data_IF_972401351402
#
_entry.id   IF_972401351402
#
_cell.length_a   1.000
_cell.length_b   1.000
_cell.length_c   1.000
_cell.angle_alpha   90.00
_cell.angle_beta   90.00
_cell.angle_gamma   90.00
#
_symmetry.space_group_name_H-M   'P 1'
#
loop_
_entity.id
_entity.type
_entity.pdbx_description
1 polymer ?
#
# COMPACT_ATOMS: atom_id res chain seq x y z
N UNK A 1 19.34 -82.22 -9.16
CA UNK A 1 18.76 -81.87 -8.04
C UNK A 1 18.97 -80.54 -8.12
N UNK A 2 18.32 -79.40 -8.50
CA UNK A 2 18.22 -78.00 -8.22
C UNK A 2 17.67 -77.64 -6.64
N UNK A 3 17.82 -77.17 -5.49
CA UNK A 3 16.97 -76.94 -4.50
C UNK A 3 15.87 -75.37 -5.10
N UNK A 4 14.63 -75.73 -4.93
CA UNK A 4 13.79 -74.85 -4.97
C UNK A 4 13.75 -73.44 -3.92
N UNK A 5 14.20 -72.49 -3.57
CA UNK A 5 13.86 -72.08 -2.55
C UNK A 5 12.84 -70.97 -2.71
N UNK A 6 11.76 -71.41 -2.22
CA UNK A 6 10.27 -71.29 -1.98
C UNK A 6 10.17 -70.02 -0.34
N UNK A 7 10.71 -69.26 -0.94
CA UNK A 7 10.49 -67.74 0.06
C UNK A 7 8.74 -67.39 0.03
N UNK A 8 8.33 -68.38 1.46
CA UNK A 8 7.28 -68.41 2.35
C UNK A 8 7.02 -67.04 3.10
N UNK A 9 7.11 -66.16 2.14
CA UNK A 9 6.57 -64.53 2.86
C UNK A 9 5.72 -65.00 4.13
N UNK A 10 5.61 -65.09 5.48
CA UNK A 10 4.58 -65.12 6.26
C UNK A 10 3.90 -64.02 5.84
N UNK A 11 2.48 -64.94 6.50
CA UNK A 11 1.00 -63.66 5.79
C UNK A 11 1.04 -62.40 6.93
N UNK A 12 1.98 -62.53 7.79
CA UNK A 12 2.09 -61.24 9.19
C UNK A 12 3.11 -60.09 8.14
N UNK A 13 3.88 -60.32 7.21
CA UNK A 13 4.69 -59.45 6.39
C UNK A 13 3.66 -58.95 5.40
N UNK A 14 2.51 -59.42 4.87
CA UNK A 14 1.86 -58.89 3.61
C UNK A 14 0.96 -58.22 4.31
N UNK A 15 0.40 -57.92 5.55
CA UNK A 15 -0.54 -57.05 6.46
C UNK A 15 -0.16 -55.90 6.80
N UNK A 16 1.57 -56.02 7.58
CA UNK A 16 2.44 -55.28 7.62
C UNK A 16 2.38 -53.77 6.63
N UNK A 17 3.02 -54.48 5.34
CA UNK A 17 3.36 -53.92 4.11
C UNK A 17 1.55 -53.04 3.76
N UNK A 18 0.87 -53.48 3.78
CA UNK A 18 -0.58 -53.08 3.11
C UNK A 18 -1.35 -52.11 4.04
N UNK A 19 -1.17 -52.20 5.40
CA UNK A 19 -1.29 -51.36 6.54
C UNK A 19 -0.30 -50.28 6.18
N UNK A 20 0.97 -50.42 6.23
CA UNK A 20 1.98 -49.22 6.06
C UNK A 20 1.70 -48.51 4.58
N UNK A 21 1.03 -48.90 3.59
CA UNK A 21 1.11 -48.39 2.21
C UNK A 21 -0.89 -47.43 2.36
N UNK A 22 -1.77 -47.92 3.56
CA UNK A 22 -2.73 -47.23 3.34
C UNK A 22 -2.54 -45.98 4.03
N UNK A 23 -1.71 -46.02 4.98
CA UNK A 23 -1.37 -45.04 5.97
C UNK A 23 -0.28 -43.67 4.95
N UNK A 24 0.27 -44.15 3.63
CA UNK A 24 0.91 -42.98 3.01
C UNK A 24 -0.25 -42.27 2.12
N UNK A 25 -1.44 -42.78 1.48
CA UNK A 25 -2.24 -42.42 0.89
C UNK A 25 -3.59 -41.62 1.74
N UNK A 26 -3.21 -41.54 2.96
CA UNK A 26 -4.49 -40.72 3.65
C UNK A 26 -3.45 -39.75 4.61
N UNK A 27 -2.80 -38.80 3.90
CA UNK A 27 -1.97 -38.08 4.15
C UNK A 27 -2.53 -36.64 3.22
N UNK A 28 -3.52 -36.12 4.20
CA UNK A 28 -4.39 -34.65 3.59
C UNK A 28 -3.19 -33.92 2.77
N UNK A 29 -3.20 -33.95 1.43
CA UNK A 29 -2.43 -32.95 0.09
C UNK A 29 -2.33 -31.47 0.72
N UNK A 30 -1.48 -31.05 1.45
CA UNK A 30 -1.37 -29.54 2.24
C UNK A 30 -2.05 -29.28 1.98
N UNK A 31 -2.71 -28.87 3.30
CA UNK A 31 -3.64 -27.00 3.04
C UNK A 31 -2.42 -26.00 3.24
N UNK A 32 -2.02 -25.60 1.65
CA UNK A 32 -1.36 -24.47 1.51
C UNK A 32 -1.97 -23.37 2.56
N UNK A 33 -1.33 -23.26 3.81
CA UNK A 33 -2.22 -21.95 4.36
C UNK A 33 -2.23 -20.60 3.92
N UNK A 34 -3.58 -20.18 3.56
CA UNK A 34 -3.69 -18.61 3.19
C UNK A 34 -2.30 -18.21 3.62
N UNK A 35 -1.53 -17.60 2.97
CA UNK A 35 -0.61 -16.50 3.21
C UNK A 35 -1.68 -15.10 3.09
N UNK A 36 -1.47 -13.95 4.40
CA UNK A 36 -1.72 -12.81 4.39
C UNK A 36 -0.62 -12.09 3.82
N UNK A 37 -1.33 -10.97 2.72
CA UNK A 37 -0.96 -9.81 1.58
C UNK A 37 -1.26 -8.63 2.12
N UNK A 38 -0.13 -8.06 3.08
CA UNK A 38 -0.51 -6.97 4.23
C UNK A 38 -0.42 -5.99 3.37
N UNK A 39 -1.38 -5.04 2.94
CA UNK A 39 -1.55 -3.83 2.91
C UNK A 39 -1.88 -2.40 4.10
N UNK A 40 -0.64 -1.39 3.93
CA UNK A 40 -0.97 -0.49 5.11
C UNK A 40 -1.79 0.45 4.62
N UNK A 41 -2.75 0.84 5.73
CA UNK A 41 -3.23 2.45 5.66
C UNK A 41 -2.77 2.95 6.77
N UNK A 42 -2.14 4.04 6.33
CA UNK A 42 -1.22 5.14 6.87
C UNK A 42 -1.87 6.06 6.71
N UNK A 43 -3.14 6.67 7.53
CA UNK A 43 -3.98 7.76 7.50
C UNK A 43 -4.51 7.96 8.79
N UNK A 44 -5.22 9.61 9.29
CA UNK A 44 -5.52 9.73 10.21
C UNK A 44 -7.44 9.30 10.33
N UNK A 45 -6.98 8.26 11.13
CA UNK A 45 -8.46 7.36 11.89
C UNK A 45 -9.35 8.12 12.86
N UNK A 46 -8.34 8.69 13.58
CA UNK A 46 -8.19 9.71 15.01
C UNK A 46 -8.67 11.93 14.30
N UNK A 47 -8.63 12.32 15.26
CA UNK A 47 -8.70 13.58 14.86
C UNK A 47 -9.32 14.35 13.94
N UNK A 48 -8.85 15.80 14.12
CA UNK A 48 -9.37 16.43 13.12
C UNK A 48 -9.61 16.04 11.67
N UNK A 49 -8.47 14.96 11.21
CA UNK A 49 -8.63 14.82 10.11
C UNK A 49 -9.40 12.99 9.45
N UNK A 50 -10.05 12.36 10.83
CA UNK A 50 -10.41 11.22 10.58
C UNK A 50 -11.55 10.52 9.20
N UNK A 51 -11.89 11.86 9.40
CA UNK A 51 -13.50 11.32 7.99
C UNK A 51 -12.67 11.03 6.77
N UNK A 52 -11.55 11.56 6.99
CA UNK A 52 -10.81 11.26 5.20
C UNK A 52 -10.39 10.08 5.23
N UNK A 53 -9.19 9.42 6.49
CA UNK A 53 -8.80 8.14 6.64
C UNK A 53 -9.38 7.28 7.01
N UNK A 54 -10.69 7.08 7.69
CA UNK A 54 -11.22 6.60 7.44
C UNK A 54 -11.96 5.82 6.33
N UNK A 55 -12.33 7.36 5.74
CA UNK A 55 -13.03 6.82 4.01
C UNK A 55 -12.28 6.09 3.64
N UNK A 56 -10.37 6.07 3.76
CA UNK A 56 -9.24 5.10 2.72
C UNK A 56 -9.42 3.87 3.73
N UNK A 57 -9.68 3.98 4.42
CA UNK A 57 -9.25 2.56 5.61
C UNK A 57 -10.70 1.50 4.91
N UNK A 58 -12.02 2.16 5.02
CA UNK A 58 -12.98 1.64 4.51
C UNK A 58 -12.56 1.11 3.02
N UNK A 59 -12.77 2.15 2.02
CA UNK A 59 -12.61 1.82 0.83
C UNK A 59 -11.24 0.26 0.73
N UNK A 60 -10.16 0.53 1.40
CA UNK A 60 -9.13 -0.82 1.11
C UNK A 60 -9.59 -1.61 1.38
N UNK A 61 -10.57 -1.71 2.88
CA UNK A 61 -11.16 -3.25 3.23
C UNK A 61 -12.11 -3.73 2.09
N UNK A 62 -12.94 -3.01 1.33
CA UNK A 62 -13.80 -3.09 0.67
C UNK A 62 -13.28 -3.52 -0.84
N UNK A 63 -11.95 -3.14 -1.40
CA UNK A 63 -11.36 -3.73 -2.30
C UNK A 63 -11.06 -4.81 -2.24
N UNK A 64 -10.10 -4.74 -0.68
CA UNK A 64 -9.99 -6.45 -0.04
C UNK A 64 -10.63 -7.24 -0.04
N UNK A 65 -11.93 -7.42 0.14
CA UNK A 65 -13.33 -7.68 0.16
C UNK A 65 -14.03 -8.31 -1.31
N UNK A 66 -13.58 -7.42 -2.11
CA UNK A 66 -13.87 -7.43 -3.73
C UNK A 66 -12.84 -8.41 -4.24
N UNK A 67 -11.58 -8.00 -4.07
CA UNK A 67 -11.02 -9.32 -4.72
C UNK A 67 -10.54 -10.57 -4.05
N UNK A 68 -11.06 -10.72 -2.55
CA UNK A 68 -10.80 -11.68 -1.73
C UNK A 68 -9.57 -12.79 -1.77
N UNK A 69 -10.03 -13.82 -2.24
CA UNK A 69 -8.46 -15.02 -2.16
C UNK A 69 -8.32 -15.07 -3.42
N UNK A 70 -6.55 -14.42 -3.67
CA UNK A 70 -6.05 -14.34 -4.63
C UNK A 70 -5.29 -15.66 -5.11
N UNK A 71 -4.76 -15.80 -6.13
CA UNK A 71 -3.94 -16.93 -6.31
C UNK A 71 -2.04 -16.12 -7.19
N UNK A 72 -1.22 -16.31 -6.42
CA UNK A 72 0.17 -15.56 -7.26
C UNK A 72 1.14 -16.61 -7.52
N UNK A 73 1.91 -16.86 -8.72
CA UNK A 73 2.90 -17.84 -8.27
C UNK A 73 2.39 -19.35 -8.16
N UNK A 74 1.32 -19.64 -7.91
CA UNK A 74 0.85 -20.87 -7.18
C UNK A 74 0.36 -20.61 -5.69
N UNK A 75 0.46 -19.74 -5.33
CA UNK A 75 0.21 -19.65 -4.00
C UNK A 75 -1.20 -18.74 -3.71
N UNK A 76 -1.49 -18.96 -2.63
CA UNK A 76 -3.27 -18.27 -2.25
C UNK A 76 -2.41 -17.10 -1.35
N UNK A 77 -3.23 -15.79 -1.90
CA UNK A 77 -3.30 -15.19 -0.50
C UNK A 77 -4.31 -14.14 -0.51
N UNK A 78 -4.68 -13.87 1.02
CA UNK A 78 -5.35 -12.63 1.16
C UNK A 78 -5.40 -11.49 1.56
N UNK A 79 -6.22 -10.50 0.87
CA UNK A 79 -5.65 -9.21 0.95
C UNK A 79 -5.83 -9.00 3.04
N UNK A 80 -4.61 -8.46 3.41
CA UNK A 80 -4.92 -8.10 4.88
C UNK A 80 -5.13 -6.28 4.96
N UNK A 81 -5.56 -5.27 5.27
CA UNK A 81 -5.47 -4.13 5.51
C UNK A 81 -5.08 -3.99 7.06
N UNK A 82 -4.10 -3.21 7.37
CA UNK A 82 -3.74 -3.03 8.33
C UNK A 82 -3.56 -1.75 8.68
N UNK A 83 -4.28 -0.57 9.65
CA UNK A 83 -4.42 0.53 9.97
C UNK A 83 -3.23 1.21 10.82
N UNK A 84 -2.84 2.35 10.60
CA UNK A 84 -1.51 2.82 11.20
C UNK A 84 -2.07 4.38 11.63
N UNK A 85 -2.90 4.96 12.83
CA UNK A 85 -3.17 6.40 12.84
C UNK A 85 -2.14 7.22 12.81
N UNK A 86 -2.11 8.07 11.90
CA UNK A 86 -1.73 9.22 11.52
C UNK A 86 -1.68 10.57 12.85
N UNK A 87 -3.41 10.63 13.37
CA UNK A 87 -3.86 11.57 13.64
C UNK A 87 -3.37 13.22 12.70
N UNK A 88 -2.90 12.57 11.38
CA UNK A 88 -2.52 14.30 10.58
C UNK A 88 -1.65 14.67 11.42
N UNK A 89 -0.02 14.27 12.05
CA UNK A 89 0.64 14.77 12.26
C UNK A 89 1.89 14.10 12.10
N UNK A 90 2.80 14.91 11.52
CA UNK A 90 4.37 14.62 10.88
C UNK A 90 4.94 13.64 11.67
N UNK A 91 5.24 14.04 13.02
CA UNK A 91 5.76 12.69 14.11
C UNK A 91 5.17 11.69 14.18
N UNK A 92 3.81 11.36 14.04
CA UNK A 92 3.02 10.47 14.36
C UNK A 92 3.11 9.79 13.05
N UNK A 93 2.95 10.41 12.24
CA UNK A 93 3.04 9.38 10.16
C UNK A 93 4.53 8.86 10.72
N UNK A 94 5.85 9.39 10.90
CA UNK A 94 6.96 8.79 11.29
C UNK A 94 6.89 7.75 12.11
N UNK A 95 6.57 7.91 13.44
CA UNK A 95 6.60 6.73 13.69
C UNK A 95 5.80 5.39 13.19
N UNK A 96 4.13 6.09 12.66
CA UNK A 96 3.61 5.03 11.89
C UNK A 96 4.12 4.34 11.28
N UNK A 97 4.63 4.81 9.81
CA UNK A 97 5.25 4.29 9.00
C UNK A 97 6.53 3.31 9.75
N UNK A 98 7.15 4.02 10.32
CA UNK A 98 8.31 2.99 10.94
C UNK A 98 7.90 1.38 11.65
N UNK A 99 7.08 1.92 12.37
CA UNK A 99 6.26 0.71 12.36
C UNK A 99 5.69 -0.35 11.44
N UNK A 100 5.22 0.21 10.55
CA UNK A 100 4.35 -0.70 9.55
C UNK A 100 6.07 -1.22 8.84
N UNK A 101 7.10 -0.63 8.52
CA UNK A 101 7.89 -1.43 7.97
C UNK A 101 9.04 -2.47 8.67
N UNK A 102 9.30 -1.54 9.65
CA UNK A 102 10.38 -2.33 10.45
C UNK A 102 9.87 -3.55 11.62
N UNK A 103 8.38 -3.33 11.76
CA UNK A 103 7.90 -4.29 13.17
C UNK A 103 6.48 -5.10 12.71
N UNK A 104 6.02 -4.47 11.61
CA UNK A 104 4.90 -5.27 11.05
C UNK A 104 5.16 -5.89 9.49
N UNK A 105 6.25 -5.91 8.94
CA UNK A 105 7.36 -5.92 7.79
C UNK A 105 6.04 -5.85 6.73
N UNK A 106 5.93 -4.36 6.18
CA UNK A 106 4.06 -4.13 5.64
C UNK A 106 5.34 -3.29 4.20
N UNK A 107 5.13 -3.51 3.58
CA UNK A 107 5.86 -3.24 1.96
C UNK A 107 5.26 -2.01 1.32
N UNK A 108 3.97 -2.14 0.97
CA UNK A 108 2.61 -1.25 0.46
C UNK A 108 1.98 -0.70 1.19
N UNK A 109 1.23 0.61 0.84
CA UNK A 109 0.42 1.04 1.68
C UNK A 109 -0.39 2.50 0.55
N UNK A 110 -0.77 2.91 1.05
CA UNK A 110 -1.79 4.45 1.08
C UNK A 110 -1.31 5.63 2.15
N UNK A 111 -1.00 6.24 1.86
CA UNK A 111 -0.62 7.75 3.13
C UNK A 111 -1.57 8.77 2.63
N UNK A 112 -2.02 9.21 3.61
CA UNK A 112 -2.75 10.50 3.42
C UNK A 112 -1.94 11.73 3.72
N UNK A 113 -1.69 12.92 2.79
CA UNK A 113 -1.75 14.28 2.88
C UNK A 113 -0.44 14.98 2.77
N UNK A 114 -0.45 15.82 2.04
CA UNK A 114 0.79 16.68 1.53
C UNK A 114 1.56 17.09 2.67
N UNK A 115 1.22 17.71 4.09
CA UNK A 115 1.80 17.88 5.13
C UNK A 115 3.05 17.24 6.19
N UNK A 116 2.36 15.71 6.04
CA UNK A 116 2.66 14.83 6.66
C UNK A 116 4.06 13.65 5.98
N UNK A 117 3.99 14.23 4.60
CA UNK A 117 4.69 13.41 3.71
C UNK A 117 6.40 13.52 3.58
N UNK A 118 6.69 14.81 3.62
CA UNK A 118 7.96 15.61 3.57
C UNK A 118 8.68 14.63 4.81
N UNK A 119 8.48 14.63 5.75
CA UNK A 119 9.84 13.62 7.15
C UNK A 119 9.86 12.20 6.80
N UNK A 120 9.08 11.67 5.90
CA UNK A 120 8.52 10.17 5.91
C UNK A 120 9.16 9.92 4.53
N UNK A 121 9.85 10.70 3.24
CA UNK A 121 10.49 11.11 2.07
C UNK A 121 11.51 9.86 1.94
N UNK A 122 12.72 10.09 3.20
CA UNK A 122 14.09 9.59 3.36
C UNK A 122 13.55 8.14 3.62
N UNK A 123 12.79 7.74 4.81
CA UNK A 123 11.96 6.39 5.39
C UNK A 123 11.32 5.57 3.74
N UNK A 124 11.04 6.50 3.01
CA UNK A 124 10.43 5.48 1.93
C UNK A 124 11.05 5.33 1.06
N UNK A 125 12.67 6.32 0.93
CA UNK A 125 13.58 5.65 -0.09
C UNK A 125 14.25 4.63 0.16
N UNK A 126 14.79 4.98 1.47
CA UNK A 126 15.78 3.66 2.00
C UNK A 126 15.29 2.48 2.21
N UNK A 127 13.79 2.24 2.45
CA UNK A 127 13.11 1.00 3.00
C UNK A 127 12.41 0.24 1.34
N UNK A 128 12.48 1.42 0.67
CA UNK A 128 11.20 0.88 -0.88
C UNK A 128 10.27 1.01 -0.77
N UNK A 129 9.64 1.40 0.55
CA UNK A 129 8.29 1.21 0.80
C UNK A 129 7.18 1.93 -0.31
N UNK A 130 6.45 1.08 -1.16
CA UNK A 130 5.58 1.56 -2.15
C UNK A 130 4.45 1.96 -1.67
N UNK A 131 4.78 3.50 -1.63
CA UNK A 131 3.73 4.46 -1.53
C UNK A 131 2.60 5.01 -2.35
N UNK A 132 1.44 4.45 -2.02
CA UNK A 132 0.29 5.35 -3.30
C UNK A 132 -0.62 6.17 -2.41
N UNK A 133 0.48 7.34 -2.66
CA UNK A 133 0.30 9.01 -2.13
C UNK A 133 -1.43 9.13 -2.30
N UNK A 134 -2.16 9.79 -1.57
CA UNK A 134 -3.60 9.98 -1.36
C UNK A 134 -3.63 11.53 -0.75
N UNK A 135 -4.20 12.25 -1.98
CA UNK A 135 -4.06 13.70 -1.20
C UNK A 135 -2.96 14.38 -0.90
N UNK A 136 -1.54 13.84 -1.78
CA UNK A 136 -0.58 14.59 -1.06
C UNK A 136 0.57 14.66 -2.81
N UNK A 137 -0.10 16.38 -2.98
CA UNK A 137 0.16 17.03 -4.44
C UNK A 137 1.32 17.36 -4.55
N UNK A 138 2.21 17.53 -3.24
CA UNK A 138 3.57 18.65 -3.47
C UNK A 138 4.30 17.91 -4.63
N UNK A 139 5.51 18.54 -5.61
CA UNK A 139 6.41 17.79 -6.56
C UNK A 139 6.87 17.32 -5.59
N UNK A 140 7.81 17.49 -4.42
CA UNK A 140 8.63 16.97 -3.46
C UNK A 140 8.36 15.20 -3.57
N UNK A 141 7.08 14.61 -3.63
CA UNK A 141 6.33 13.66 -3.03
C UNK A 141 6.32 12.66 -4.01
N UNK A 142 6.29 12.76 -5.52
CA UNK A 142 6.13 11.96 -6.52
C UNK A 142 7.11 13.34 -7.45
N UNK A 143 8.60 12.28 -8.28
CA UNK A 143 8.94 13.08 -8.82
C UNK A 143 10.47 11.94 -8.72
N UNK A 144 11.71 11.55 -9.68
CA UNK A 144 12.79 10.69 -10.31
C UNK A 144 12.73 10.65 -8.87
N UNK A 145 13.52 11.37 -7.84
CA UNK A 145 13.99 10.84 -6.10
C UNK A 145 13.17 9.99 -5.34
N UNK A 146 11.90 9.59 -6.05
CA UNK A 146 11.15 9.14 -5.59
C UNK A 146 10.34 7.89 -6.37
N UNK A 147 10.64 6.77 -6.24
CA UNK A 147 10.28 5.82 -7.75
C UNK A 147 9.53 5.13 -7.57
N UNK A 148 9.37 4.69 -5.66
CA UNK A 148 7.97 3.94 -5.15
C UNK A 148 7.16 4.77 -4.84
N UNK A 149 7.31 6.51 -4.36
CA UNK A 149 6.04 6.66 -4.38
C UNK A 149 4.90 7.43 -5.72
N UNK A 150 4.06 6.45 -6.24
CA UNK A 150 2.96 7.09 -6.58
C UNK A 150 1.81 7.79 -6.04
N UNK A 151 1.19 8.93 -7.00
CA UNK A 151 0.00 9.76 -6.75
C UNK A 151 -1.39 9.23 -7.26
N UNK A 152 -2.29 8.68 -6.36
CA UNK A 152 -3.76 8.69 -6.62
C UNK A 152 -4.15 9.95 -7.34
N UNK A 153 -3.99 10.83 -6.66
CA UNK A 153 -4.77 11.79 -7.13
C UNK A 153 -3.80 12.89 -8.39
N UNK A 154 -4.43 13.80 -8.93
CA UNK A 154 -3.73 14.89 -9.89
C UNK A 154 -2.74 15.42 -8.88
N UNK A 155 -1.61 15.91 -9.58
CA UNK A 155 -0.79 16.88 -8.94
C UNK A 155 -1.21 18.16 -8.47
N UNK A 156 -0.25 19.08 -7.83
CA UNK A 156 -1.23 20.39 -7.60
C UNK A 156 -0.76 21.27 -9.07
N UNK A 157 0.38 21.21 -9.42
CA UNK A 157 0.26 21.43 -10.66
C UNK A 157 -0.23 21.12 -11.90
N UNK A 158 -0.82 20.69 -11.96
CA UNK A 158 -1.72 20.12 -13.18
C UNK A 158 -3.24 20.47 -12.59
N UNK A 159 -3.50 20.76 -11.54
CA UNK A 159 -4.93 21.19 -10.99
C UNK A 159 -4.74 22.85 -11.36
N UNK A 160 -3.57 23.53 -10.82
CA UNK A 160 -3.32 24.79 -10.61
C UNK A 160 -3.24 25.39 -11.78
N UNK A 161 -2.54 25.06 -12.98
CA UNK A 161 -2.43 25.40 -14.45
C UNK A 161 -4.06 25.16 -15.37
N UNK A 162 -4.69 24.00 -14.55
CA UNK A 162 -6.17 23.69 -15.86
C UNK A 162 -7.17 25.05 -14.97
N UNK A 163 -7.20 25.35 -13.52
CA UNK A 163 -7.62 26.09 -13.18
C UNK A 163 -7.38 27.70 -13.59
N UNK A 164 -6.27 28.11 -13.63
CA UNK A 164 -5.71 29.23 -13.85
C UNK A 164 -5.99 29.42 -15.61
N UNK A 165 -5.74 28.52 -16.53
CA UNK A 165 -5.64 28.35 -17.81
C UNK A 165 -7.15 28.39 -17.87
N UNK A 166 -8.30 27.95 -17.16
CA UNK A 166 -9.94 28.39 -17.04
C UNK A 166 -10.29 29.97 -16.69
N UNK A 167 -9.64 30.54 -16.64
CA UNK A 167 -9.83 31.75 -15.30
C UNK A 167 -10.74 31.88 -14.05
N UNK A 168 -10.26 30.50 -13.57
CA UNK A 168 -10.63 30.38 -12.06
C UNK A 168 -10.11 31.33 -11.20
N UNK A 169 -10.48 32.63 -10.69
CA UNK A 169 -9.22 32.81 -9.50
C UNK A 169 -9.07 31.91 -8.29
N UNK A 170 -8.27 31.30 -7.83
CA UNK A 170 -8.19 30.57 -6.61
C UNK A 170 -7.45 31.88 -5.37
N UNK A 171 -8.37 31.87 -4.53
CA UNK A 171 -8.18 31.79 -3.57
C UNK A 171 -7.49 30.86 -2.80
N UNK A 172 -5.93 31.67 -1.86
CA UNK A 172 -5.09 30.53 -1.18
C UNK A 172 -5.82 29.85 -0.36
N UNK A 173 -6.80 30.29 0.36
CA UNK A 173 -7.19 30.21 1.45
C UNK A 173 -8.95 29.01 0.95
N UNK A 174 -8.69 28.73 -0.21
CA UNK A 174 -10.25 28.68 -0.76
C UNK A 174 -10.08 27.24 -1.57
N UNK A 175 -9.39 26.44 -1.72
CA UNK A 175 -9.25 25.26 -2.83
C UNK A 175 -10.32 24.22 -2.06
N UNK A 176 -11.42 23.87 -2.53
CA UNK A 176 -12.58 22.97 -2.25
C UNK A 176 -12.18 21.17 -2.46
N UNK A 177 -10.97 20.88 -2.53
CA UNK A 177 -9.79 19.94 -2.78
C UNK A 177 -9.05 19.62 -1.77
N UNK A 178 -8.70 20.90 -0.96
CA UNK A 178 -7.77 21.04 0.04
C UNK A 178 -8.04 21.84 1.24
N UNK A 179 -9.15 20.80 2.20
CA UNK A 179 -9.38 21.26 3.37
C UNK A 179 -8.34 21.43 4.50
N UNK A 180 -7.34 21.51 4.08
CA UNK A 180 -6.31 21.47 5.19
C UNK A 180 -5.32 22.18 4.62
N UNK A 181 -4.64 23.22 5.74
CA UNK A 181 -4.21 24.65 6.18
C UNK A 181 -2.72 24.21 4.33
N UNK A 182 -3.01 25.12 3.85
CA UNK A 182 -2.17 25.00 2.69
C UNK A 182 -0.59 25.61 3.44
N UNK A 183 0.54 24.73 3.41
CA UNK A 183 1.56 25.23 3.81
C UNK A 183 2.46 25.85 2.93
N UNK A 184 3.62 26.79 3.69
CA UNK A 184 4.53 27.59 2.61
C UNK A 184 4.87 26.96 1.63
N UNK A 185 5.22 25.57 1.49
CA UNK A 185 5.45 25.15 0.33
C UNK A 185 4.35 25.20 -0.93
N UNK A 186 3.10 25.05 -0.22
CA UNK A 186 1.78 24.79 -1.33
C UNK A 186 1.70 26.43 -1.62
N UNK A 187 1.93 27.45 -1.07
CA UNK A 187 1.93 28.96 -1.47
C UNK A 187 2.81 28.86 -2.02
N UNK A 188 4.28 28.83 -1.50
CA UNK A 188 5.25 29.05 -2.77
C UNK A 188 5.28 28.66 -4.39
N UNK A 189 5.01 27.11 -4.03
CA UNK A 189 4.63 26.71 -5.49
C UNK A 189 3.85 26.89 -6.83
N UNK A 190 2.38 27.44 -5.91
CA UNK A 190 0.97 28.21 -6.42
C UNK A 190 1.70 29.54 -7.12
N UNK A 191 2.85 30.47 -5.98
CA UNK A 191 3.19 31.19 -6.82
C UNK A 191 4.18 31.31 -7.77
N UNK A 192 4.82 30.55 -7.88
CA UNK A 192 5.37 29.92 -8.97
C UNK A 192 4.83 29.22 -10.35
N UNK A 193 3.50 28.31 -10.24
CA UNK A 193 3.16 28.32 -11.33
C UNK A 193 2.13 29.17 -11.56
N UNK A 194 1.92 30.26 -11.01
CA UNK A 194 1.13 31.56 -11.25
C UNK A 194 2.38 32.37 -12.03
N UNK A 195 3.11 32.56 -11.22
CA UNK A 195 3.87 33.64 -12.36
C UNK A 195 4.29 32.84 -13.50
N UNK A 196 4.89 31.45 -13.75
CA UNK A 196 4.84 30.71 -15.19
C UNK A 196 3.83 30.88 -16.03
N UNK A 197 2.38 30.55 -15.45
CA UNK A 197 1.51 31.35 -16.41
C UNK A 197 1.10 32.41 -16.92
N UNK A 198 1.29 33.53 -16.23
CA UNK A 198 1.65 35.23 -16.42
C UNK A 198 2.59 35.19 -17.17
N UNK A 199 4.04 34.73 -17.06
CA UNK A 199 5.55 35.42 -18.12
C UNK A 199 5.49 34.37 -19.40
N UNK A 200 5.38 33.21 -18.68
CA UNK A 200 5.63 31.66 -20.23
C UNK A 200 4.63 31.77 -20.83
N UNK A 201 3.44 32.53 -21.23
CA UNK A 201 2.15 32.16 -21.76
C UNK A 201 2.50 30.71 -22.72
N UNK A 202 1.42 29.64 -22.10
CA UNK A 202 1.65 28.45 -23.12
C UNK A 202 3.52 27.60 -23.66
N UNK A 203 3.82 27.09 -23.01
CA UNK A 203 4.62 26.13 -23.64
C UNK A 203 4.62 24.92 -23.30
N UNK A 204 3.83 24.30 -23.91
CA UNK A 204 3.63 22.73 -24.81
C UNK A 204 4.21 21.89 -23.64
#
# INVERSE_FOLDING_TARGET
MHPQWRLRMRRPMLALVLLVALAVVGLPAGVHAQKSFKVGAIVPVSGPAAAFGLGVQRGLELAAEDVGVFAVAGEKYKLEVVTYDTVYAPDKTVAAINRAVYNDNVKYGVIIGAGVHPPILPIIRETGFLDFAFAAAGRQITNPDNPTAFRIMASSDQLYRELIDHGILLAPTGLGCLSTAVGEAEIEYFLEVLNACIHNGDSA
#
